data_IF_201145431015
#
_entry.id   IF_201145431015
#
_cell.length_a   1.000
_cell.length_b   1.000
_cell.length_c   1.000
_cell.angle_alpha   90.00
_cell.angle_beta   90.00
_cell.angle_gamma   90.00
#
_symmetry.space_group_name_H-M   'P 1'
#
loop_
_entity.id
_entity.type
_entity.pdbx_description
1 polymer ?
#
# COMPACT_ATOMS: atom_id res chain seq x y z
N UNK A 1 63.36 -83.98 -15.07
CA UNK A 1 62.75 -82.53 -16.35
C UNK A 1 62.11 -81.55 -15.55
N UNK A 2 62.17 -80.61 -14.69
CA UNK A 2 62.17 -79.58 -14.45
C UNK A 2 62.09 -78.79 -15.05
N UNK A 3 60.79 -78.06 -15.66
CA UNK A 3 60.99 -76.90 -16.77
C UNK A 3 60.73 -75.79 -15.97
N UNK A 4 61.21 -75.03 -15.74
CA UNK A 4 61.61 -73.60 -15.21
C UNK A 4 60.89 -72.09 -16.31
N UNK A 5 59.41 -72.05 -15.87
CA UNK A 5 58.64 -71.14 -16.82
C UNK A 5 58.86 -69.73 -16.51
N UNK A 6 59.55 -68.57 -17.33
CA UNK A 6 59.82 -67.49 -17.01
C UNK A 6 58.59 -66.43 -16.86
N UNK A 7 58.93 -66.04 -15.29
CA UNK A 7 58.35 -64.95 -14.88
C UNK A 7 58.68 -63.63 -16.24
N UNK A 8 57.08 -63.40 -16.97
CA UNK A 8 56.84 -62.11 -17.26
C UNK A 8 56.81 -60.93 -16.32
N UNK A 9 57.85 -60.12 -16.39
CA UNK A 9 57.85 -59.12 -15.51
C UNK A 9 56.56 -57.87 -16.06
N UNK A 10 56.02 -57.49 -15.41
CA UNK A 10 55.16 -56.86 -16.34
C UNK A 10 55.69 -55.25 -15.62
N UNK A 11 56.70 -54.64 -16.86
CA UNK A 11 56.49 -53.29 -16.60
C UNK A 11 55.85 -52.57 -16.68
N UNK A 12 55.25 -52.11 -15.82
CA UNK A 12 53.95 -50.84 -15.54
C UNK A 12 55.23 -49.79 -16.41
N UNK A 13 54.42 -49.15 -17.28
CA UNK A 13 55.23 -48.45 -17.83
C UNK A 13 54.93 -46.75 -17.21
N UNK A 14 56.13 -46.56 -16.79
CA UNK A 14 55.99 -45.62 -15.75
C UNK A 14 56.18 -44.47 -16.73
N UNK A 15 54.95 -43.48 -16.65
CA UNK A 15 54.05 -42.81 -17.67
C UNK A 15 55.44 -41.33 -17.57
N UNK A 16 55.55 -40.63 -18.69
CA UNK A 16 56.58 -39.59 -18.17
C UNK A 16 55.93 -38.40 -17.53
N UNK A 17 56.98 -38.20 -16.13
CA UNK A 17 56.08 -36.94 -15.19
C UNK A 17 55.34 -35.92 -15.65
N UNK A 18 56.14 -35.10 -16.65
CA UNK A 18 55.69 -34.20 -18.02
C UNK A 18 53.89 -34.17 -17.80
N UNK A 19 53.98 -35.53 -18.47
CA UNK A 19 52.67 -35.81 -19.42
C UNK A 19 51.70 -36.10 -18.03
N UNK A 20 51.90 -36.66 -16.99
CA UNK A 20 50.83 -36.80 -15.69
C UNK A 20 50.88 -35.43 -15.59
N UNK A 21 51.72 -34.20 -15.22
CA UNK A 21 51.37 -33.02 -14.69
C UNK A 21 50.53 -32.15 -15.68
N UNK A 22 50.82 -31.82 -17.20
CA UNK A 22 49.38 -31.78 -18.40
C UNK A 22 48.04 -32.32 -17.90
N UNK A 23 48.12 -33.92 -17.60
CA UNK A 23 46.80 -34.54 -17.47
C UNK A 23 46.08 -33.88 -16.38
N UNK A 24 46.75 -33.37 -15.19
CA UNK A 24 46.17 -32.49 -14.16
C UNK A 24 45.74 -31.38 -14.31
N UNK A 25 46.79 -30.61 -14.94
CA UNK A 25 46.34 -29.53 -15.44
C UNK A 25 45.20 -29.22 -16.31
N UNK A 26 45.33 -30.16 -17.05
CA UNK A 26 43.61 -30.28 -18.07
C UNK A 26 42.45 -30.46 -17.33
N UNK A 27 42.94 -31.33 -16.25
CA UNK A 27 41.58 -32.02 -15.39
C UNK A 27 41.35 -30.60 -14.72
N UNK A 28 42.30 -29.70 -14.17
CA UNK A 28 41.57 -28.65 -13.36
C UNK A 28 40.91 -28.02 -14.26
N UNK A 29 41.70 -27.30 -15.56
CA UNK A 29 41.11 -26.42 -16.18
C UNK A 29 39.48 -26.63 -17.04
N UNK A 30 39.54 -27.91 -16.94
CA UNK A 30 38.26 -28.39 -17.56
C UNK A 30 37.16 -28.71 -16.46
N UNK A 31 37.54 -28.23 -15.01
CA UNK A 31 36.52 -28.12 -13.88
C UNK A 31 36.41 -27.13 -13.87
N UNK A 32 37.43 -26.35 -13.77
CA UNK A 32 36.98 -24.72 -13.91
C UNK A 32 36.46 -23.76 -14.71
N UNK A 33 36.28 -24.72 -15.86
CA UNK A 33 35.98 -24.14 -17.45
C UNK A 33 33.53 -24.33 -16.62
N UNK A 34 33.67 -25.69 -16.03
CA UNK A 34 32.49 -26.27 -15.47
C UNK A 34 31.91 -25.23 -14.55
N UNK A 35 32.64 -25.19 -13.82
CA UNK A 35 32.27 -24.07 -12.54
C UNK A 35 31.98 -22.52 -13.08
N UNK A 36 32.76 -22.05 -13.65
CA UNK A 36 32.56 -21.04 -14.26
C UNK A 36 31.15 -21.20 -15.54
N UNK A 37 30.81 -22.36 -16.16
CA UNK A 37 29.53 -22.25 -17.29
C UNK A 37 28.72 -22.01 -16.16
N UNK A 38 28.71 -22.99 -15.30
CA UNK A 38 27.53 -22.92 -14.11
C UNK A 38 27.26 -21.59 -13.27
N UNK A 39 28.12 -20.92 -12.69
CA UNK A 39 27.75 -19.53 -12.42
C UNK A 39 27.54 -18.67 -13.34
N UNK A 40 27.60 -18.68 -14.90
CA UNK A 40 27.30 -17.57 -15.40
C UNK A 40 25.61 -18.07 -15.90
N UNK A 41 25.49 -19.27 -16.03
CA UNK A 41 23.74 -20.00 -15.73
C UNK A 41 22.88 -19.24 -14.65
N UNK A 42 23.90 -19.26 -13.38
CA UNK A 42 23.25 -18.92 -12.58
C UNK A 42 23.22 -17.48 -12.43
N UNK A 43 23.73 -16.80 -12.80
CA UNK A 43 23.70 -15.04 -12.90
C UNK A 43 22.51 -14.97 -14.07
N UNK A 44 22.41 -15.90 -15.21
CA UNK A 44 21.50 -15.25 -15.30
C UNK A 44 20.54 -15.54 -15.36
N UNK A 45 19.83 -16.82 -14.26
CA UNK A 45 18.89 -16.89 -13.66
C UNK A 45 18.27 -15.63 -12.80
N UNK A 46 19.41 -15.54 -11.82
CA UNK A 46 18.90 -14.30 -11.13
C UNK A 46 19.10 -12.56 -11.98
N UNK A 47 19.42 -12.70 -12.82
CA UNK A 47 19.05 -11.87 -13.84
C UNK A 47 18.22 -11.81 -14.11
N UNK A 48 17.30 -12.89 -14.72
CA UNK A 48 15.87 -12.98 -15.36
C UNK A 48 14.80 -12.72 -14.15
N UNK A 49 15.43 -13.23 -13.16
CA UNK A 49 14.52 -12.98 -11.56
C UNK A 49 14.44 -11.82 -11.11
N UNK A 50 15.31 -10.52 -11.13
CA UNK A 50 15.51 -9.46 -11.00
C UNK A 50 14.34 -8.82 -11.94
N UNK A 51 14.61 -8.79 -13.06
CA UNK A 51 14.08 -8.86 -13.81
C UNK A 51 12.31 -8.73 -14.13
N UNK A 52 11.98 -9.69 -13.84
CA UNK A 52 10.89 -9.82 -13.23
C UNK A 52 9.71 -9.30 -12.17
N UNK A 53 10.93 -8.99 -11.17
CA UNK A 53 10.73 -7.89 -10.17
C UNK A 53 10.97 -6.88 -10.72
N UNK A 54 11.80 -6.14 -11.22
CA UNK A 54 11.62 -4.45 -11.75
C UNK A 54 10.54 -4.85 -12.74
N UNK A 55 9.65 -5.31 -13.02
CA UNK A 55 8.37 -5.56 -14.18
C UNK A 55 7.37 -5.10 -13.39
N UNK A 56 7.56 -6.02 -12.57
CA UNK A 56 6.23 -6.14 -11.27
C UNK A 56 6.14 -4.92 -10.50
N UNK A 57 7.26 -4.54 -9.72
CA UNK A 57 7.36 -2.85 -9.32
C UNK A 57 6.85 -1.93 -10.35
N UNK A 58 7.48 -1.94 -11.16
CA UNK A 58 6.82 -0.69 -12.59
C UNK A 58 5.16 -0.82 -12.80
N UNK A 59 4.96 -1.84 -12.69
CA UNK A 59 3.57 -2.09 -12.90
C UNK A 59 2.72 -1.39 -11.46
N UNK A 60 3.21 -2.17 -10.55
CA UNK A 60 2.63 -1.47 -9.28
C UNK A 60 2.57 -0.08 -8.98
N UNK A 61 3.72 0.90 -9.13
CA UNK A 61 3.82 1.78 -8.93
C UNK A 61 3.10 2.78 -10.26
N UNK A 62 2.59 2.02 -11.37
CA UNK A 62 1.67 2.87 -11.95
C UNK A 62 0.16 2.63 -11.90
N UNK A 63 0.09 1.66 -11.34
CA UNK A 63 -1.67 1.54 -10.72
C UNK A 63 -1.77 2.93 -9.80
N UNK A 64 -0.61 2.94 -8.23
CA UNK A 64 -0.35 3.85 -7.28
C UNK A 64 -0.42 5.51 -8.28
N UNK A 65 -0.49 5.55 -9.42
CA UNK A 65 -0.17 7.05 -9.49
C UNK A 65 -1.50 7.20 -10.29
N UNK A 66 -2.37 5.86 -10.44
CA UNK A 66 -3.82 5.76 -10.85
C UNK A 66 -4.27 6.10 -9.58
N UNK A 67 -3.99 5.28 -8.68
CA UNK A 67 -5.20 6.03 -7.35
C UNK A 67 -4.78 7.43 -6.84
N UNK A 68 -3.59 7.44 -6.90
CA UNK A 68 -3.31 9.15 -6.44
C UNK A 68 -3.98 10.01 -7.44
N UNK A 69 -4.39 9.88 -8.52
CA UNK A 69 -4.75 10.83 -9.29
C UNK A 69 -6.07 10.71 -8.94
N UNK A 70 -6.74 9.41 -8.96
CA UNK A 70 -8.39 9.38 -8.47
C UNK A 70 -8.44 10.09 -7.03
N UNK A 71 -7.88 9.82 -6.36
CA UNK A 71 -8.18 10.41 -4.65
C UNK A 71 -7.70 11.95 -4.88
N UNK A 72 -6.86 12.15 -5.42
CA UNK A 72 -7.07 14.17 -5.63
C UNK A 72 -8.26 14.47 -5.94
N UNK A 73 -8.97 14.09 -7.46
CA UNK A 73 -10.11 14.15 -7.58
C UNK A 73 -10.95 14.03 -6.42
N UNK A 74 -11.53 13.08 -6.26
CA UNK A 74 -12.14 12.78 -5.15
C UNK A 74 -12.27 14.21 -4.12
N UNK A 75 -10.77 14.52 -3.69
CA UNK A 75 -10.22 15.67 -2.55
C UNK A 75 -11.27 16.64 -3.06
N UNK A 76 -10.76 17.75 -4.14
CA UNK A 76 -11.18 18.24 -5.00
C UNK A 76 -12.66 18.58 -5.06
N UNK A 77 -13.00 17.22 -5.40
CA UNK A 77 -14.74 17.70 -5.79
C UNK A 77 -15.23 17.51 -4.01
N UNK A 78 -14.84 17.00 -3.38
CA UNK A 78 -15.40 16.80 -1.96
C UNK A 78 -15.38 18.60 -0.82
N UNK A 79 -13.97 19.14 -1.59
CA UNK A 79 -13.84 20.27 -1.40
C UNK A 79 -14.83 21.14 -2.14
N UNK A 80 -15.06 20.82 -3.22
CA UNK A 80 -16.03 22.13 -4.13
C UNK A 80 -17.80 22.06 -3.61
N UNK A 81 -17.50 20.34 -3.21
CA UNK A 81 -19.08 19.91 -2.08
C UNK A 81 -19.48 20.73 -1.12
N UNK A 82 -18.28 20.75 -0.38
CA UNK A 82 -18.29 21.36 1.10
C UNK A 82 -18.57 23.13 0.86
N UNK A 83 -17.91 23.52 -0.56
CA UNK A 83 -18.12 25.12 -0.51
C UNK A 83 -19.48 25.34 -1.35
N UNK A 84 -20.10 24.70 -1.71
CA UNK A 84 -21.44 24.79 -2.21
C UNK A 84 -22.04 24.13 -1.03
N UNK A 85 -22.17 23.95 0.03
CA UNK A 85 -23.00 23.26 0.75
C UNK A 85 -22.96 24.44 1.57
N UNK A 86 -21.42 25.25 1.93
CA UNK A 86 -22.01 26.23 3.14
C UNK A 86 -22.10 28.11 2.53
N UNK A 87 -21.97 27.81 0.91
CA UNK A 87 -22.72 28.78 0.40
C UNK A 87 -24.66 28.35 0.60
N UNK A 88 -24.61 27.46 -0.27
CA UNK A 88 -26.38 27.42 0.36
C UNK A 88 -27.10 28.02 1.35
N UNK A 89 -25.62 27.42 2.43
CA UNK A 89 -26.29 27.35 4.33
C UNK A 89 -26.62 29.03 4.55
N UNK A 90 -25.22 29.84 3.95
CA UNK A 90 -25.42 30.94 4.01
C UNK A 90 -26.33 32.13 3.19
N UNK A 91 -26.77 31.37 2.03
CA UNK A 91 -27.77 32.33 1.06
C UNK A 91 -29.44 31.83 2.10
N UNK A 92 -29.64 30.69 2.40
CA UNK A 92 -30.48 30.44 2.84
C UNK A 92 -31.07 31.18 4.40
N UNK A 93 -29.68 31.58 4.53
CA UNK A 93 -29.86 32.39 6.05
C UNK A 93 -29.90 34.04 5.93
N UNK A 94 -29.34 33.98 4.45
CA UNK A 94 -29.66 36.03 4.21
C UNK A 94 -31.16 36.17 4.08
N UNK A 95 -32.20 35.29 3.51
CA UNK A 95 -33.68 35.80 3.72
C UNK A 95 -34.30 35.05 5.40
N UNK A 96 -33.71 34.91 6.02
CA UNK A 96 -33.81 34.75 7.74
C UNK A 96 -33.57 35.45 8.50
N UNK A 97 -32.56 36.19 8.84
CA UNK A 97 -32.01 37.22 9.50
C UNK A 97 -32.65 38.63 8.67
N UNK A 98 -33.82 38.67 9.39
CA UNK A 98 -34.88 40.15 9.61
C UNK A 98 -33.53 40.76 10.18
N UNK A 99 -33.56 42.30 10.22
CA UNK A 99 -32.89 43.27 10.73
C UNK A 99 -34.03 43.43 11.86
N UNK A 100 -33.65 43.00 13.36
CA UNK A 100 -34.66 43.35 14.07
C UNK A 100 -34.54 44.73 14.69
N UNK A 101 -35.93 45.64 14.69
CA UNK A 101 -35.91 46.76 15.01
C UNK A 101 -35.54 46.98 16.07
N UNK A 102 -33.86 47.77 16.05
CA UNK A 102 -33.76 48.19 17.57
C UNK A 102 -34.77 49.16 18.35
N UNK A 103 -34.99 48.42 19.75
CA UNK A 103 -35.83 48.55 20.89
C UNK A 103 -36.75 47.66 20.75
N UNK A 104 -37.22 46.45 20.69
CA UNK A 104 -38.12 45.64 21.18
C UNK A 104 -37.40 44.27 21.14
N UNK A 105 -36.44 43.64 21.93
CA UNK A 105 -35.89 42.48 22.33
C UNK A 105 -37.08 41.63 23.02
N UNK A 106 -37.56 41.11 22.54
CA UNK A 106 -38.49 39.86 22.59
C UNK A 106 -37.99 38.55 23.14
N UNK A 107 -37.32 37.76 24.38
CA UNK A 107 -36.95 37.11 25.18
C UNK A 107 -37.96 36.29 25.27
N UNK A 108 -37.94 34.66 24.23
CA UNK A 108 -38.72 33.36 24.69
C UNK A 108 -37.60 32.68 25.70
N UNK A 109 -38.14 32.47 26.68
CA UNK A 109 -38.36 31.74 27.82
C UNK A 109 -38.38 30.53 27.66
N UNK A 110 -37.70 29.52 27.41
CA UNK A 110 -38.11 28.08 27.13
C UNK A 110 -38.59 27.38 28.57
N UNK A 111 -39.25 27.40 29.21
CA UNK A 111 -40.08 26.51 30.82
C UNK A 111 -39.66 25.45 30.21
N UNK A 112 -39.10 24.41 31.16
CA UNK A 112 -38.75 23.14 30.75
C UNK A 112 -39.92 22.70 32.50
N UNK A 113 -40.82 21.68 32.51
CA UNK A 113 -41.84 21.39 33.53
C UNK A 113 -40.76 20.31 34.44
N UNK A 114 -41.22 20.16 35.63
CA UNK A 114 -40.12 18.63 36.13
C UNK A 114 -40.93 18.09 36.25
N UNK A 115 -42.11 17.84 36.22
CA UNK A 115 -43.31 16.64 35.65
C UNK A 115 -43.97 17.08 34.28
N UNK A 116 -44.58 16.43 33.26
CA UNK A 116 -45.04 16.37 32.43
C UNK A 116 -46.71 17.06 32.49
N UNK A 117 -47.21 17.86 32.04
CA UNK A 117 -48.17 18.86 32.49
C UNK A 117 -49.16 17.82 31.55
N UNK A 118 -50.60 17.11 31.98
CA UNK A 118 -51.56 16.66 30.92
C UNK A 118 -52.23 18.55 29.93
N UNK A 119 -52.36 17.76 29.11
CA UNK A 119 -52.92 18.72 27.93
C UNK A 119 -54.74 18.44 27.65
N UNK A 120 -55.68 19.36 27.95
CA UNK A 120 -57.00 19.13 28.14
C UNK A 120 -57.44 18.10 26.56
N UNK A 121 -56.64 17.79 25.58
CA UNK A 121 -57.41 16.99 24.39
C UNK A 121 -56.37 15.67 24.51
N UNK A 122 -55.91 15.54 25.58
CA UNK A 122 -54.81 14.19 25.52
C UNK A 122 -53.63 14.87 25.19
N UNK A 123 -52.69 13.66 26.22
CA UNK A 123 -51.24 13.60 25.83
C UNK A 123 -50.48 14.62 27.35
N UNK A 124 -49.03 14.84 26.83
CA UNK A 124 -48.68 15.63 28.28
C UNK A 124 -47.63 16.80 27.36
N UNK A 125 -47.72 17.65 28.24
CA UNK A 125 -46.69 19.06 28.11
C UNK A 125 -45.50 19.36 28.86
N UNK A 126 -44.12 19.12 28.14
CA UNK A 126 -42.64 18.63 28.66
C UNK A 126 -42.22 20.48 29.08
N UNK A 127 -42.84 21.73 27.82
CA UNK A 127 -42.10 22.35 27.81
C UNK A 127 -43.44 23.70 27.71
N UNK A 128 -42.97 24.98 28.29
CA UNK A 128 -43.98 26.05 27.55
C UNK A 128 -43.20 27.08 27.17
N UNK A 129 -43.11 27.72 26.34
CA UNK A 129 -42.42 29.05 25.48
C UNK A 129 -43.20 29.92 25.95
N UNK A 130 -42.81 30.87 27.30
CA UNK A 130 -43.18 32.02 27.40
C UNK A 130 -42.46 33.04 26.92
N UNK A 131 -43.00 34.60 25.88
CA UNK A 131 -42.56 35.27 25.59
C UNK A 131 -42.45 36.65 26.81
N UNK A 132 -41.64 36.76 26.66
CA UNK A 132 -41.24 37.94 27.83
C UNK A 132 -40.55 39.16 26.37
N UNK A 133 -41.35 40.56 26.99
CA UNK A 133 -41.33 41.44 26.31
C UNK A 133 -39.72 42.17 27.46
N UNK A 134 -38.76 42.28 27.01
CA UNK A 134 -36.93 43.32 27.59
C UNK A 134 -37.17 44.17 27.38
N UNK A 135 -37.50 45.34 28.14
CA UNK A 135 -37.53 46.84 28.74
C UNK A 135 -35.97 47.43 28.28
#
# INVERSE_FOLDING_TARGET
MTTTKPIMSSKTAQEDPAVEALRKEQAAVKLDLRNTKQNLLDAEDDLESSQADLSAALSSLAERDIELGNTKITLANSEHARLNAERVCLEANRGRVLSRPHGKQEVFVVLKFREPQPLPVGGYRLFALQRKAVK
#
